data_IF_386103841226
#
_entry.id   IF_386103841226
#
_cell.length_a   1.000
_cell.length_b   1.000
_cell.length_c   1.000
_cell.angle_alpha   90.00
_cell.angle_beta   90.00
_cell.angle_gamma   90.00
#
_symmetry.space_group_name_H-M   'P 1'
#
loop_
_entity.id
_entity.type
_entity.pdbx_description
1 polymer ?
#
# COMPACT_ATOMS: atom_id res chain seq x y z
N UNK A 1 17.03 23.20 11.30
CA UNK A 1 15.60 22.52 10.47
C UNK A 1 14.95 21.79 11.71
N UNK A 2 13.86 22.52 12.26
CA UNK A 2 13.07 21.78 13.18
C UNK A 2 12.71 20.51 13.55
N UNK A 3 12.18 19.56 13.95
CA UNK A 3 11.39 18.30 14.00
C UNK A 3 9.95 18.23 13.34
N UNK A 4 9.38 19.85 13.55
CA UNK A 4 8.27 19.72 13.71
C UNK A 4 7.86 19.71 11.66
N UNK A 5 8.81 20.89 11.54
CA UNK A 5 8.83 21.19 10.00
C UNK A 5 9.08 19.95 9.28
N UNK A 6 10.55 18.92 9.82
CA UNK A 6 10.72 18.00 9.65
C UNK A 6 9.42 16.76 8.91
N UNK A 7 8.60 17.33 9.87
CA UNK A 7 7.69 15.85 9.77
C UNK A 7 6.67 16.67 8.77
N UNK A 8 6.10 17.46 8.83
CA UNK A 8 5.45 18.07 7.73
C UNK A 8 5.53 17.76 6.47
N UNK A 9 7.09 18.21 6.38
CA UNK A 9 7.85 17.85 4.68
C UNK A 9 7.70 16.35 4.68
N UNK A 10 7.61 15.25 5.58
CA UNK A 10 7.65 14.20 5.33
C UNK A 10 6.35 13.70 5.35
N UNK A 11 5.60 14.00 5.45
CA UNK A 11 3.61 14.09 4.71
C UNK A 11 3.67 14.03 4.24
N UNK A 12 4.19 15.61 3.21
CA UNK A 12 3.52 16.05 2.07
C UNK A 12 4.73 14.97 0.87
N UNK A 13 5.99 14.86 1.22
CA UNK A 13 6.26 14.09 0.30
C UNK A 13 5.77 12.60 0.05
N UNK A 14 5.17 11.95 1.59
CA UNK A 14 4.32 10.80 1.43
C UNK A 14 3.21 10.66 0.30
N UNK A 15 2.15 11.85 0.13
CA UNK A 15 1.59 12.14 -0.33
C UNK A 15 1.78 12.28 -1.92
N UNK A 16 2.87 12.95 -2.06
CA UNK A 16 3.56 12.83 -3.22
C UNK A 16 3.65 11.66 -3.75
N UNK A 17 4.57 11.14 -3.03
CA UNK A 17 4.62 9.09 -3.56
C UNK A 17 3.57 8.33 -3.39
N UNK A 18 2.19 8.38 -2.98
CA UNK A 18 1.02 7.71 -3.09
C UNK A 18 0.64 7.91 -4.49
N UNK A 19 0.25 9.91 -4.77
CA UNK A 19 0.04 10.16 -5.74
C UNK A 19 1.48 10.05 -7.03
N UNK A 20 2.04 9.11 -6.99
CA UNK A 20 3.14 9.20 -8.16
C UNK A 20 2.65 7.79 -8.35
N UNK A 21 2.58 7.05 -7.38
CA UNK A 21 2.29 5.61 -7.93
C UNK A 21 0.66 5.39 -8.38
N UNK A 22 -0.12 6.32 -7.30
CA UNK A 22 -1.68 6.27 -8.28
C UNK A 22 -1.58 6.50 -9.83
N UNK A 23 -0.98 7.42 -10.50
CA UNK A 23 -0.58 8.14 -11.53
C UNK A 23 -0.04 7.23 -12.34
N UNK A 24 1.07 6.14 -11.83
CA UNK A 24 0.98 4.74 -12.78
C UNK A 24 0.18 3.77 -13.00
N UNK A 25 -1.02 3.74 -12.09
CA UNK A 25 -2.08 3.10 -12.17
C UNK A 25 -3.54 3.92 -13.57
N UNK A 26 -3.41 4.49 -13.38
CA UNK A 26 -4.18 5.47 -13.92
C UNK A 26 -3.36 5.64 -15.73
N UNK A 27 -2.26 5.75 -15.98
CA UNK A 27 -1.65 5.86 -17.22
C UNK A 27 -1.15 4.53 -17.29
N UNK A 28 -1.46 3.52 -17.03
CA UNK A 28 -0.84 1.87 -17.42
C UNK A 28 -1.50 1.69 -18.42
N UNK A 29 -2.18 1.92 -19.25
CA UNK A 29 -2.61 1.34 -20.83
C UNK A 29 -1.37 2.15 -21.48
N UNK A 30 -0.99 3.47 -21.50
CA UNK A 30 0.11 4.37 -22.04
C UNK A 30 1.25 3.52 -22.16
N UNK A 31 1.75 3.34 -20.94
CA UNK A 31 3.27 3.04 -21.07
C UNK A 31 3.34 1.64 -21.03
N UNK A 32 2.29 0.92 -21.72
CA UNK A 32 2.72 -0.46 -22.14
C UNK A 32 3.51 -0.20 -23.50
N UNK A 33 3.25 0.67 -24.47
CA UNK A 33 3.81 1.08 -25.68
C UNK A 33 5.14 1.35 -25.38
N UNK A 34 5.30 2.59 -24.27
CA UNK A 34 6.28 3.05 -24.16
C UNK A 34 7.77 2.29 -23.15
N UNK A 35 8.21 1.79 -23.48
CA UNK A 35 8.62 0.64 -22.25
C UNK A 35 10.44 1.43 -21.63
N UNK A 36 10.74 2.06 -22.31
CA UNK A 36 11.74 2.55 -21.39
C UNK A 36 11.19 4.12 -20.49
N UNK A 37 10.54 4.79 -21.00
CA UNK A 37 9.82 5.95 -20.00
C UNK A 37 9.39 5.36 -18.51
N UNK A 38 8.93 4.34 -18.79
CA UNK A 38 8.46 3.52 -17.56
C UNK A 38 9.31 3.56 -16.76
N UNK A 39 10.27 2.31 -17.27
CA UNK A 39 11.29 1.86 -16.25
C UNK A 39 12.33 3.08 -15.64
N UNK A 40 12.22 3.99 -16.39
CA UNK A 40 13.02 5.39 -15.75
C UNK A 40 11.97 6.41 -15.06
N UNK A 41 11.11 6.02 -15.04
CA UNK A 41 9.87 6.96 -13.97
C UNK A 41 9.83 5.82 -12.74
N UNK A 42 9.30 4.56 -12.65
CA UNK A 42 10.13 3.59 -11.89
C UNK A 42 11.06 3.82 -11.13
N UNK A 43 11.94 4.09 -12.12
CA UNK A 43 13.36 3.72 -11.12
C UNK A 43 13.29 5.22 -10.34
N UNK A 44 12.88 6.48 -10.64
CA UNK A 44 12.91 7.48 -9.79
C UNK A 44 11.68 7.35 -8.91
N UNK A 45 10.92 6.71 -8.76
CA UNK A 45 9.66 6.16 -7.66
C UNK A 45 10.34 5.77 -6.65
N UNK A 46 11.18 4.98 -7.31
CA UNK A 46 12.06 3.92 -6.21
C UNK A 46 12.91 4.99 -5.27
N UNK A 47 14.02 5.37 -5.89
CA UNK A 47 14.55 6.63 -5.78
C UNK A 47 14.15 7.65 -4.34
N UNK A 48 13.10 8.10 -4.05
CA UNK A 48 12.30 8.83 -4.15
C UNK A 48 11.83 8.23 -3.07
N UNK A 49 10.97 6.72 -2.62
CA UNK A 49 10.20 5.80 -1.99
C UNK A 49 11.64 5.64 -1.09
N UNK A 50 12.88 5.36 -1.36
CA UNK A 50 13.89 5.00 -0.33
C UNK A 50 14.22 6.10 0.27
N UNK A 51 14.38 7.23 -0.24
CA UNK A 51 14.30 8.34 0.36
C UNK A 51 13.15 8.91 1.32
N UNK A 52 12.42 8.78 0.76
CA UNK A 52 11.27 9.35 1.74
C UNK A 52 11.38 7.89 2.86
N UNK A 53 11.37 6.56 3.06
CA UNK A 53 11.89 5.53 4.05
C UNK A 53 12.82 6.24 5.01
N UNK A 54 14.00 6.45 4.55
CA UNK A 54 14.93 7.06 5.52
C UNK A 54 14.07 8.24 6.26
N UNK A 55 14.30 9.31 5.52
CA UNK A 55 13.21 10.45 6.23
C UNK A 55 12.20 10.26 7.11
N UNK A 56 11.51 9.43 7.47
CA UNK A 56 10.68 8.62 8.02
C UNK A 56 10.76 7.88 9.16
N UNK A 57 12.42 7.64 9.46
CA UNK A 57 12.77 6.93 10.54
C UNK A 57 13.24 7.36 11.80
N UNK A 58 13.37 9.41 11.63
CA UNK A 58 13.28 10.12 12.90
C UNK A 58 12.19 10.48 13.12
N UNK A 59 11.28 10.44 12.19
CA UNK A 59 9.81 11.03 12.79
C UNK A 59 8.76 9.80 13.50
N UNK A 60 9.67 8.31 13.57
CA UNK A 60 9.13 7.72 14.52
C UNK A 60 9.12 7.93 16.10
N UNK A 61 10.10 8.98 16.41
CA UNK A 61 10.38 9.83 17.72
C UNK A 61 10.06 10.70 18.17
N UNK A 62 9.47 11.49 17.35
CA UNK A 62 8.06 12.47 17.19
C UNK A 62 7.21 11.90 17.78
N UNK A 63 6.85 12.57 18.89
CA UNK A 63 5.30 12.78 19.54
C UNK A 63 4.50 13.89 20.03
N UNK A 64 3.69 14.58 19.13
CA UNK A 64 3.42 15.89 19.45
C UNK A 64 2.38 15.46 20.26
N UNK A 65 1.88 14.63 20.87
CA UNK A 65 0.61 14.24 21.80
C UNK A 65 1.01 14.93 23.53
N UNK A 66 1.44 16.52 23.44
CA UNK A 66 1.86 17.16 24.55
C UNK A 66 0.59 16.86 25.84
N UNK A 67 -0.65 16.37 25.34
CA UNK A 67 -1.74 16.96 26.14
C UNK A 67 -1.93 15.14 26.84
N UNK A 68 -1.33 13.81 26.41
CA UNK A 68 -2.14 12.37 26.67
C UNK A 68 -0.93 12.15 27.47
N UNK A 69 -0.01 12.44 27.08
CA UNK A 69 0.99 11.70 28.23
C UNK A 69 2.71 12.61 28.58
N UNK A 70 2.91 13.64 29.65
CA UNK A 70 4.26 14.47 29.81
C UNK A 70 5.19 13.15 30.19
N UNK A 71 6.34 12.59 29.06
CA UNK A 71 6.99 11.70 29.19
C UNK A 71 7.33 10.88 28.24
N UNK A 72 6.55 10.43 27.15
CA UNK A 72 6.54 9.78 25.75
C UNK A 72 7.39 10.69 24.55
N UNK A 73 7.28 11.46 24.77
CA UNK A 73 8.01 12.50 23.22
C UNK A 73 9.54 12.50 23.63
N UNK A 74 10.32 11.81 22.67
CA UNK A 74 11.67 12.11 22.43
C UNK A 74 12.18 13.69 22.51
N UNK A 75 11.63 14.17 21.24
CA UNK A 75 12.14 15.52 20.88
C UNK A 75 10.72 16.38 21.49
N UNK A 76 11.68 17.66 21.64
CA UNK A 76 10.51 19.10 21.36
C UNK A 76 10.59 20.04 20.24
N UNK A 77 9.25 20.74 20.02
CA UNK A 77 8.83 21.04 18.80
C UNK A 77 10.58 21.81 18.08
N UNK A 78 11.18 22.72 18.48
CA UNK A 78 12.28 23.34 18.03
C UNK A 78 13.39 22.57 17.92
N UNK A 79 13.53 21.08 18.24
CA UNK A 79 14.89 20.20 18.14
C UNK A 79 14.95 19.66 16.81
N UNK A 80 16.28 19.74 16.61
CA UNK A 80 16.76 19.60 15.25
C UNK A 80 16.71 17.75 14.79
N UNK A 81 15.84 17.98 14.31
CA UNK A 81 15.40 16.58 13.47
C UNK A 81 16.86 15.63 13.45
N UNK A 82 17.65 16.02 12.59
CA UNK A 82 19.05 15.41 12.56
C UNK A 82 19.28 14.21 13.85
N UNK A 83 19.24 14.80 15.33
CA UNK A 83 19.45 13.93 16.39
C UNK A 83 18.88 12.82 16.92
N UNK A 84 17.69 13.19 15.51
CA UNK A 84 16.71 11.55 15.92
C UNK A 84 16.57 10.56 15.17
N UNK A 85 17.83 10.44 14.09
CA UNK A 85 18.12 9.67 12.50
C UNK A 85 18.55 8.58 13.17
N UNK A 86 19.62 8.62 14.64
CA UNK A 86 20.23 6.99 15.21
C UNK A 86 19.25 7.08 16.77
N UNK A 87 19.02 5.82 16.76
CA UNK A 87 18.16 5.18 17.51
C UNK A 87 19.06 5.35 19.23
N UNK A 88 20.22 5.19 19.82
CA UNK A 88 21.30 5.63 20.60
C UNK A 88 21.27 6.94 21.12
N UNK A 89 20.87 7.96 20.18
CA UNK A 89 21.34 9.50 20.31
C UNK A 89 19.56 10.10 20.86
N UNK A 90 18.59 9.21 20.33
CA UNK A 90 17.58 9.44 20.18
C UNK A 90 16.90 8.67 22.00
N UNK A 91 17.68 7.87 22.29
CA UNK A 91 17.60 7.20 23.57
C UNK A 91 17.70 8.01 24.50
N UNK A 92 19.01 8.35 24.17
CA UNK A 92 20.22 9.36 25.28
C UNK A 92 19.36 10.79 25.59
N UNK A 93 18.41 11.08 24.55
CA UNK A 93 18.02 12.57 24.73
C UNK A 93 16.35 12.24 25.10
N UNK A 94 16.10 11.36 25.36
CA UNK A 94 14.69 10.94 25.67
C UNK A 94 14.80 10.69 27.24
N UNK A 95 15.90 10.17 27.72
CA UNK A 95 16.48 9.66 29.37
C UNK A 95 16.66 11.35 29.82
N UNK A 96 17.53 11.89 28.96
CA UNK A 96 17.53 13.36 29.16
C UNK A 96 16.30 14.50 29.86
N UNK A 97 15.64 14.15 29.00
CA UNK A 97 14.63 14.91 28.85
C UNK A 97 13.36 14.53 29.83
N UNK A 98 13.44 13.53 30.51
CA UNK A 98 12.46 12.47 31.18
C UNK A 98 12.99 13.44 32.98
N UNK A 99 14.52 13.26 32.56
CA UNK A 99 15.07 13.63 33.76
C UNK A 99 14.71 14.95 34.43
N UNK A 100 14.61 16.09 33.12
CA UNK A 100 14.34 17.21 33.48
C UNK A 100 13.25 17.57 33.89
N UNK A 101 11.80 16.70 33.25
CA UNK A 101 10.71 16.86 33.72
C UNK A 101 10.30 16.91 35.26
N UNK A 102 10.65 15.42 36.04
CA UNK A 102 10.89 15.26 37.04
C UNK A 102 11.47 16.07 38.38
N UNK A 103 12.58 16.49 38.06
CA UNK A 103 13.11 17.89 38.68
C UNK A 103 12.82 18.79 38.56
N UNK A 104 11.87 19.04 37.85
CA UNK A 104 10.73 21.08 38.65
C UNK A 104 9.93 20.81 39.55
N UNK A 105 9.27 19.14 39.87
CA UNK A 105 8.14 19.07 40.29
C UNK A 105 8.39 18.49 42.29
N UNK A 106 9.51 19.20 43.38
CA UNK A 106 10.05 18.24 44.04
C UNK A 106 10.56 19.94 44.58
N UNK A 107 10.00 20.80 45.36
CA UNK A 107 10.50 21.38 46.51
C UNK A 107 10.81 21.00 47.63
N UNK A 108 11.38 19.75 47.47
CA UNK A 108 12.52 19.23 48.91
C UNK A 108 13.51 18.43 48.56
N UNK A 109 14.50 18.31 49.24
CA UNK A 109 15.78 17.86 48.79
C UNK A 109 15.37 15.85 48.62
N UNK A 110 16.50 15.21 48.03
CA UNK A 110 16.64 14.10 47.33
C UNK A 110 16.65 13.22 48.77
N UNK A 111 15.40 12.92 49.18
CA UNK A 111 15.82 10.93 50.22
C UNK A 111 15.64 10.48 48.64
N UNK A 112 17.16 9.89 48.72
CA UNK A 112 16.77 8.34 47.73
C UNK A 112 15.50 8.02 47.20
N UNK A 113 15.29 8.15 45.88
CA UNK A 113 13.81 7.50 45.67
C UNK A 113 14.02 6.36 44.38
N UNK A 114 13.37 5.13 44.63
CA UNK A 114 13.51 4.02 44.10
C UNK A 114 13.64 4.34 42.49
N UNK A 115 14.91 4.61 42.13
CA UNK A 115 14.88 4.47 39.98
C UNK A 115 13.92 3.50 39.81
N UNK A 116 12.37 3.68 39.38
CA UNK A 116 11.18 3.05 38.81
C UNK A 116 11.95 3.39 37.45
N UNK A 117 12.97 2.56 37.16
CA UNK A 117 13.25 2.20 35.80
C UNK A 117 11.87 1.81 35.21
N UNK A 118 10.95 2.88 34.61
CA UNK A 118 10.09 2.52 33.57
C UNK A 118 10.99 2.39 32.50
N UNK A 119 10.69 0.74 32.43
CA UNK A 119 11.20 -0.04 31.07
C UNK A 119 10.39 0.30 29.86
N UNK A 120 10.02 1.32 29.53
CA UNK A 120 9.37 1.72 28.50
C UNK A 120 9.75 2.11 27.30
N UNK A 121 10.60 1.12 26.90
CA UNK A 121 11.67 0.97 25.33
C UNK A 121 10.79 2.49 24.91
N UNK A 122 11.82 3.38 23.89
CA UNK A 122 10.90 4.05 23.12
C UNK A 122 9.92 3.05 21.98
N UNK A 123 10.33 1.81 21.57
CA UNK A 123 9.66 1.08 20.81
C UNK A 123 8.44 0.88 20.68
N UNK A 124 7.59 1.38 22.26
CA UNK A 124 6.06 0.87 22.45
C UNK A 124 5.82 2.78 22.36
N UNK A 125 5.98 3.66 21.69
CA UNK A 125 5.63 4.39 21.43
C UNK A 125 4.89 4.87 20.49
N UNK A 126 3.43 5.33 20.46
CA UNK A 126 2.34 5.82 19.46
C UNK A 126 2.91 6.24 18.19
N UNK A 127 4.13 7.18 18.78
CA UNK A 127 4.80 7.61 16.88
C UNK A 127 5.81 6.67 16.42
N UNK A 128 6.20 5.54 17.22
CA UNK A 128 7.01 4.62 16.53
C UNK A 128 6.12 3.89 15.83
N UNK A 129 4.83 3.28 16.42
CA UNK A 129 3.97 2.37 16.04
C UNK A 129 3.41 2.54 14.78
N UNK A 130 2.71 4.52 14.70
CA UNK A 130 2.07 4.75 13.40
C UNK A 130 3.18 4.73 12.15
N UNK A 131 4.31 5.47 12.85
CA UNK A 131 5.54 5.84 11.23
C UNK A 131 5.81 4.15 10.85
N UNK A 132 6.21 3.20 11.78
CA UNK A 132 6.07 1.68 11.40
C UNK A 132 4.95 1.48 9.88
N UNK A 133 3.79 1.57 10.21
CA UNK A 133 2.34 0.96 9.73
C UNK A 133 2.78 2.45 8.40
N UNK A 134 3.43 3.40 8.56
CA UNK A 134 3.16 4.39 7.20
C UNK A 134 4.04 3.97 6.33
N UNK A 135 5.25 3.63 6.88
CA UNK A 135 6.37 2.53 5.99
C UNK A 135 5.74 1.54 5.44
N UNK A 136 5.34 0.47 6.13
CA UNK A 136 4.40 -0.92 5.73
C UNK A 136 3.23 -0.19 4.50
N UNK A 137 2.54 0.57 4.90
CA UNK A 137 1.77 0.91 3.94
C UNK A 137 2.78 1.39 2.58
N UNK A 138 3.01 2.44 3.02
CA UNK A 138 3.99 3.42 2.00
C UNK A 138 4.62 1.74 0.96
N UNK A 139 5.26 0.82 1.71
CA UNK A 139 6.72 0.14 0.91
C UNK A 139 4.91 -1.23 0.58
N UNK A 140 3.96 -1.77 0.71
CA UNK A 140 2.73 -2.67 0.31
C UNK A 140 2.80 -1.81 -1.22
N UNK A 141 2.20 -0.63 -0.93
CA UNK A 141 1.35 -0.12 -1.93
C UNK A 141 2.32 -0.02 -3.48
N UNK A 142 3.83 0.55 -2.93
CA UNK A 142 4.31 0.77 -4.23
C UNK A 142 4.69 -0.73 -4.42
N UNK A 143 4.90 -2.26 -3.96
CA UNK A 143 5.18 -3.04 -3.83
C UNK A 143 3.83 -3.97 -5.04
N UNK A 144 3.04 -4.03 -4.35
CA UNK A 144 1.58 -4.29 -5.15
C UNK A 144 1.09 -3.34 -6.37
N UNK A 145 1.71 -2.39 -6.58
CA UNK A 145 0.88 -1.68 -7.53
C UNK A 145 2.82 -2.10 -9.49
N UNK A 146 3.45 -2.29 -8.88
CA UNK A 146 4.72 -2.53 -9.30
C UNK A 146 4.74 -4.21 -9.92
N UNK A 147 4.10 -4.70 -9.22
CA UNK A 147 4.04 -6.20 -9.64
C UNK A 147 2.75 -6.38 -11.00
N UNK A 148 1.97 -5.05 -10.50
CA UNK A 148 0.91 -5.70 -11.49
C UNK A 148 1.20 -4.36 -12.51
N UNK A 149 2.53 -3.61 -12.59
CA UNK A 149 2.43 -3.19 -13.63
C UNK A 149 3.64 -3.76 -14.61
N UNK A 150 4.30 -5.10 -14.49
CA UNK A 150 5.07 -6.21 -15.16
C UNK A 150 4.24 -7.31 -15.43
N UNK A 151 3.28 -6.99 -16.41
CA UNK A 151 2.47 -7.70 -16.57
C UNK A 151 3.04 -9.82 -16.70
N UNK A 152 4.35 -9.70 -17.29
CA UNK A 152 5.19 -11.02 -17.31
C UNK A 152 5.35 -11.46 -15.81
N UNK A 153 5.49 -10.18 -14.14
CA UNK A 153 5.54 -10.82 -13.17
C UNK A 153 4.35 -11.00 -12.24
N UNK A 154 3.26 -10.49 -12.51
CA UNK A 154 2.17 -10.84 -12.34
C UNK A 154 1.29 -11.86 -12.93
N UNK A 155 1.60 -12.54 -14.38
CA UNK A 155 1.42 -13.41 -15.06
C UNK A 155 1.85 -14.75 -14.39
N UNK A 156 3.54 -14.36 -14.48
CA UNK A 156 4.12 -15.67 -13.19
C UNK A 156 3.63 -15.92 -12.20
N UNK A 157 3.41 -15.03 -11.46
CA UNK A 157 3.32 -15.17 -9.76
C UNK A 157 1.81 -15.79 -9.93
N UNK A 158 1.41 -14.95 -10.99
CA UNK A 158 -0.75 -15.53 -10.74
C UNK A 158 -0.60 -17.17 -11.17
N UNK A 159 0.62 -17.49 -12.44
CA UNK A 159 0.17 -19.15 -12.39
C UNK A 159 0.71 -20.05 -11.77
N UNK A 160 2.20 -19.11 -11.00
CA UNK A 160 2.75 -20.23 -10.01
C UNK A 160 1.57 -20.57 -8.39
N UNK A 161 1.05 -19.46 -8.25
CA UNK A 161 0.27 -19.28 -7.34
C UNK A 161 -1.23 -20.36 -7.71
N UNK A 162 -1.41 -20.04 -8.98
CA UNK A 162 -2.32 -21.10 -9.20
C UNK A 162 -2.20 -22.35 -9.47
N UNK A 163 -1.17 -22.80 -9.87
CA UNK A 163 -0.30 -24.19 -9.76
C UNK A 163 -0.23 -24.65 -8.26
N UNK A 164 0.29 -23.97 -7.60
CA UNK A 164 0.39 -24.22 -6.24
C UNK A 164 -0.67 -24.61 -5.17
N UNK A 165 -2.04 -23.40 -5.54
CA UNK A 165 -3.03 -24.15 -4.64
C UNK A 165 -3.70 -24.81 -5.62
N UNK A 166 -3.83 -25.51 -6.82
CA UNK A 166 -4.96 -26.14 -7.25
C UNK A 166 -3.99 -27.81 -7.20
N UNK A 167 -2.55 -28.12 -6.84
CA UNK A 167 -1.56 -29.04 -6.39
C UNK A 167 -2.50 -28.93 -5.30
N UNK A 168 -1.96 -28.34 -4.31
CA UNK A 168 -2.32 -28.04 -2.59
C UNK A 168 -4.01 -28.76 -2.32
N UNK A 169 -4.90 -28.14 -3.42
CA UNK A 169 -6.58 -28.28 -3.18
C UNK A 169 -6.60 -29.89 -3.90
N UNK A 170 -5.97 -30.13 -5.26
CA UNK A 170 -6.41 -32.05 -5.34
C UNK A 170 -5.20 -32.83 -4.52
N UNK A 171 -4.45 -32.30 -3.57
CA UNK A 171 -3.85 -33.28 -2.47
C UNK A 171 -4.99 -33.57 -1.21
N UNK A 172 -5.30 -32.44 -0.90
CA UNK A 172 -6.21 -31.59 0.29
C UNK A 172 -7.99 -33.01 0.22
N UNK A 173 -8.12 -32.79 -1.25
CA UNK A 173 -9.15 -33.63 -1.49
C UNK A 173 -9.08 -34.95 -1.31
N UNK A 174 -7.86 -35.47 -2.18
CA UNK A 174 -7.01 -36.79 -2.13
C UNK A 174 -7.20 -37.40 -0.94
N UNK A 175 -6.36 -36.53 0.40
CA UNK A 175 -6.36 -36.90 1.18
C UNK A 175 -7.53 -37.21 2.18
N UNK A 176 -8.63 -36.44 1.97
CA UNK A 176 -9.94 -36.22 2.65
C UNK A 176 -10.66 -37.36 2.40
N UNK A 177 -10.96 -37.31 1.05
CA UNK A 177 -11.92 -38.65 0.38
C UNK A 177 -11.18 -40.06 0.88
N UNK A 178 -9.72 -40.83 0.78
CA UNK A 178 -9.37 -41.66 1.64
C UNK A 178 -9.71 -41.67 3.03
N UNK A 179 -9.29 -40.60 3.49
CA UNK A 179 -10.17 -40.91 4.92
C UNK A 179 -11.36 -40.64 5.09
N UNK A 180 -12.47 -40.69 4.59
CA UNK A 180 -13.70 -40.44 4.73
C UNK A 180 -13.83 -42.04 3.99
N UNK A 181 -13.33 -42.35 3.01
CA UNK A 181 -14.08 -43.93 2.84
C UNK A 181 -13.35 -44.54 3.72
N UNK A 182 -12.11 -44.21 4.50
CA UNK A 182 -11.07 -45.77 5.57
C UNK A 182 -12.52 -45.53 7.29
N UNK A 183 -13.33 -44.46 7.04
CA UNK A 183 -13.24 -44.16 8.16
C UNK A 183 -15.34 -44.84 8.91
N UNK A 184 -15.57 -45.42 7.27
CA UNK A 184 -16.99 -45.88 7.69
C UNK A 184 -17.58 -46.67 8.39
N UNK A 185 -17.55 -47.21 9.71
CA UNK A 185 -18.07 -48.68 9.97
C UNK A 185 -19.06 -48.25 10.93
N UNK A 186 -19.05 -47.24 12.02
CA UNK A 186 -20.07 -47.05 12.57
C UNK A 186 -20.83 -46.62 12.41
N UNK A 187 -22.83 -46.48 13.18
CA UNK A 187 -23.24 -46.07 13.20
C UNK A 187 -23.35 -44.15 13.37
N UNK A 188 -22.91 -44.01 15.01
CA UNK A 188 -22.51 -42.39 14.97
C UNK A 188 -21.45 -41.75 13.98
N UNK A 189 -20.30 -42.86 13.77
CA UNK A 189 -19.00 -42.41 12.45
C UNK A 189 -20.01 -41.46 11.49
N UNK A 190 -20.75 -42.42 10.73
CA UNK A 190 -21.73 -42.25 9.74
C UNK A 190 -22.79 -40.57 9.94
N UNK A 191 -23.32 -40.99 11.24
CA UNK A 191 -23.78 -39.23 11.24
C UNK A 191 -23.04 -38.17 11.91
N UNK A 192 -21.98 -38.64 11.87
CA UNK A 192 -20.71 -37.53 12.07
C UNK A 192 -20.60 -36.81 10.79
N UNK A 193 -20.02 -37.54 9.97
CA UNK A 193 -19.42 -37.44 8.60
C UNK A 193 -20.27 -36.94 7.68
N UNK A 194 -21.94 -37.09 7.89
CA UNK A 194 -23.09 -36.66 7.21
C UNK A 194 -23.45 -34.93 7.46
N UNK A 195 -23.19 -34.76 8.76
CA UNK A 195 -23.19 -33.35 9.43
C UNK A 195 -21.83 -32.95 9.20
N UNK A 196 -20.72 -32.89 9.41
CA UNK A 196 -19.73 -32.42 8.91
C UNK A 196 -18.73 -32.02 7.57
N UNK A 197 -19.46 -32.67 6.28
CA UNK A 197 -19.30 -33.45 5.32
C UNK A 197 -17.84 -32.62 5.14
N UNK A 198 -16.38 -33.14 5.73
CA UNK A 198 -15.25 -32.35 5.50
C UNK A 198 -14.97 -32.18 3.99
N UNK A 199 -15.28 -33.02 3.23
CA UNK A 199 -15.23 -32.90 1.10
C UNK A 199 -16.17 -31.07 0.92
N UNK A 200 -17.06 -30.88 1.60
CA UNK A 200 -17.68 -29.70 1.14
C UNK A 200 -17.21 -28.71 2.27
N UNK A 201 -16.99 -28.90 3.26
CA UNK A 201 -15.90 -27.63 3.99
C UNK A 201 -14.67 -27.89 2.84
N UNK A 202 -13.74 -28.28 2.54
CA UNK A 202 -12.73 -28.29 1.93
C UNK A 202 -13.15 -27.23 0.51
N UNK A 203 -13.55 -28.10 -0.49
CA UNK A 203 -14.10 -27.13 -1.41
C UNK A 203 -14.76 -25.69 -1.16
N UNK A 204 -15.49 -25.50 -0.22
CA UNK A 204 -16.00 -23.98 0.41
C UNK A 204 -15.02 -23.03 0.75
N UNK A 205 -13.95 -23.44 1.01
CA UNK A 205 -12.36 -22.59 2.20
C UNK A 205 -11.22 -22.85 0.50
N UNK A 206 -11.42 -23.77 -0.23
CA UNK A 206 -10.90 -23.62 -1.61
C UNK A 206 -11.70 -22.50 -2.57
N UNK A 207 -12.81 -22.46 -2.42
CA UNK A 207 -13.57 -21.01 -3.40
C UNK A 207 -13.41 -20.02 -2.44
N UNK A 208 -13.68 -19.58 -1.39
CA UNK A 208 -13.52 -18.96 -0.61
C UNK A 208 -12.18 -18.08 -0.82
N UNK A 209 -10.89 -19.06 -0.73
CA UNK A 209 -9.20 -18.51 -0.79
C UNK A 209 -9.51 -18.16 -2.21
N UNK A 210 -9.76 -18.89 -3.36
CA UNK A 210 -9.77 -18.11 -4.59
C UNK A 210 -10.56 -16.39 -4.68
N UNK A 211 -11.48 -16.45 -4.31
CA UNK A 211 -12.51 -15.55 -4.55
C UNK A 211 -11.69 -14.36 -3.45
N UNK A 212 -11.28 -15.01 -2.07
CA UNK A 212 -10.36 -13.86 -1.91
C UNK A 212 -8.81 -13.16 -2.89
N UNK A 213 -8.46 -14.30 -3.15
CA UNK A 213 -6.82 -13.79 -4.08
C UNK A 213 -7.25 -12.97 -5.70
N UNK A 214 -8.68 -13.38 -5.77
CA UNK A 214 -9.24 -12.65 -7.41
C UNK A 214 -9.72 -11.45 -6.78
N UNK A 215 -10.08 -11.07 -5.93
CA UNK A 215 -10.68 -9.53 -5.00
C UNK A 215 -9.26 -9.19 -4.45
N UNK A 216 -8.38 -9.68 -3.70
CA UNK A 216 -6.69 -8.97 -4.17
C UNK A 216 -6.03 -8.72 -5.20
N UNK A 217 -6.74 -9.45 -6.18
CA UNK A 217 -5.59 -8.71 -7.56
C UNK A 217 -6.53 -7.93 -8.14
N UNK A 218 -7.53 -7.91 -7.61
CA UNK A 218 -8.50 -6.73 -8.38
C UNK A 218 -8.22 -5.65 -8.62
N UNK A 219 -8.85 -4.60 -9.62
CA UNK A 219 -7.75 -2.68 -9.83
C UNK A 219 -8.67 -2.48 -8.67
N UNK A 220 -10.54 -2.85 -8.36
CA UNK A 220 -11.16 -1.77 -7.06
C UNK A 220 -10.27 -2.14 -5.83
N UNK A 221 -9.84 -3.31 -5.41
CA UNK A 221 -8.65 -3.51 -4.11
C UNK A 221 -8.01 -2.53 -3.93
N UNK A 222 -6.91 -2.48 -5.25
CA UNK A 222 -5.63 -0.83 -5.43
C UNK A 222 -6.43 -0.06 -5.11
N UNK A 223 -7.58 0.52 -5.81
CA UNK A 223 -8.21 1.61 -5.08
C UNK A 223 -8.79 1.85 -3.93
N UNK A 224 -9.35 1.09 -3.49
CA UNK A 224 -9.67 0.54 -1.78
C UNK A 224 -8.29 1.20 -0.84
N UNK A 225 -7.28 0.48 -1.26
CA UNK A 225 -6.06 0.52 -0.47
C UNK A 225 -5.20 1.71 -0.52
N UNK A 226 -6.04 2.47 -1.91
CA UNK A 226 -5.00 3.97 -1.89
C UNK A 226 -6.15 5.08 -0.82
N UNK A 227 -7.41 4.75 -1.42
CA UNK A 227 -8.36 5.75 0.20
C UNK A 227 -8.07 5.15 1.42
N UNK A 228 -7.71 4.01 1.82
CA UNK A 228 -7.53 3.98 2.79
C UNK A 228 -5.70 4.64 3.37
N UNK A 229 -5.06 4.40 2.60
CA UNK A 229 -3.42 5.19 2.59
C UNK A 229 -3.93 6.51 2.72
N UNK A 230 -4.65 7.51 1.95
CA UNK A 230 -4.91 9.01 1.98
C UNK A 230 -5.68 8.98 3.14
N UNK A 231 -6.74 8.47 3.98
CA UNK A 231 -7.15 8.41 4.73
C UNK A 231 -6.22 8.26 6.14
N UNK A 232 -5.08 7.49 6.09
CA UNK A 232 -4.17 7.30 7.20
C UNK A 232 -3.41 8.41 7.14
N UNK A 233 -2.94 8.83 6.13
CA UNK A 233 -2.07 10.11 5.87
C UNK A 233 -2.30 11.75 6.07
N UNK A 234 -3.74 11.77 6.10
CA UNK A 234 -4.62 12.73 6.38
C UNK A 234 -5.26 12.89 7.87
N UNK A 235 -5.09 11.77 8.33
CA UNK A 235 -5.34 12.14 10.10
C UNK A 235 -4.07 12.82 11.17
N UNK A 236 -2.85 11.62 9.89
CA UNK A 236 -1.61 11.81 10.41
C UNK A 236 -1.03 13.31 10.75
N UNK A 237 -1.37 14.15 9.90
CA UNK A 237 -0.93 15.56 8.66
C UNK A 237 -2.31 16.41 9.67
N UNK A 238 -3.28 16.14 10.04
CA UNK A 238 -4.39 16.93 11.00
C UNK A 238 -3.72 16.56 12.03
N UNK A 239 -3.42 15.59 12.69
CA UNK A 239 -2.69 14.97 14.05
C UNK A 239 -1.45 15.89 14.17
N UNK A 240 -0.86 16.05 13.62
CA UNK A 240 0.54 16.87 14.04
C UNK A 240 -0.38 18.27 13.50
N UNK A 241 -0.93 19.12 13.06
CA UNK A 241 -1.14 20.26 13.11
C UNK A 241 -2.17 20.75 14.09
N UNK A 242 -2.84 19.91 15.07
CA UNK A 242 -3.51 20.25 15.80
C UNK A 242 -3.09 20.14 17.48
N UNK A 243 -2.09 19.05 17.01
CA UNK A 243 -1.27 19.02 18.41
C UNK A 243 -0.25 19.97 18.82
N UNK A 244 0.70 20.70 17.98
CA UNK A 244 1.29 21.66 17.88
C UNK A 244 0.65 23.29 17.99
N UNK A 245 0.24 23.87 18.77
CA UNK A 245 -0.13 25.02 18.53
C UNK A 245 1.54 26.12 18.38
N UNK A 246 1.94 26.28 17.19
CA UNK A 246 3.62 27.37 17.16
C UNK A 246 2.59 28.70 16.91
N UNK A 247 2.33 29.56 17.57
CA UNK A 247 1.54 31.01 17.35
C UNK A 247 1.94 31.43 15.89
N UNK A 248 1.30 32.73 15.35
CA UNK A 248 1.42 33.41 13.93
C UNK A 248 2.97 33.61 13.14
N UNK A 249 4.02 33.10 13.70
CA UNK A 249 4.94 33.05 13.59
C UNK A 249 5.81 32.09 12.20
N UNK A 250 4.52 31.03 11.64
CA UNK A 250 4.66 30.10 10.99
C UNK A 250 3.62 29.93 9.76
N UNK A 251 3.44 30.80 9.67
CA UNK A 251 2.66 31.14 8.19
C UNK A 251 3.91 31.65 6.84
N UNK A 252 4.85 31.41 6.75
CA UNK A 252 5.96 31.73 5.99
C UNK A 252 6.13 29.94 5.92
N UNK A 253 5.81 29.91 4.41
CA UNK A 253 6.52 28.78 3.29
C UNK A 253 7.67 28.60 2.77
N UNK A 254 8.43 27.96 3.49
CA UNK A 254 9.46 27.07 3.25
C UNK A 254 10.14 26.44 2.77
N UNK A 255 11.42 27.26 1.60
CA UNK A 255 11.70 26.13 -0.09
C UNK A 255 11.40 24.56 0.07
N UNK A 256 11.51 24.05 1.97
CA UNK A 256 11.48 22.71 1.73
C UNK A 256 10.04 22.01 2.05
N UNK A 257 9.21 22.70 2.55
CA UNK A 257 7.83 22.58 2.00
C UNK A 257 7.44 23.05 0.61
N UNK A 258 7.81 23.79 -0.66
CA UNK A 258 7.37 23.79 -1.29
C UNK A 258 7.63 22.85 -2.42
N UNK A 259 8.86 22.08 -2.10
CA UNK A 259 9.59 20.93 -3.14
C UNK A 259 8.33 19.81 -2.98
N UNK A 260 7.99 19.18 -2.39
CA UNK A 260 7.05 18.17 -1.87
C UNK A 260 5.92 18.48 -2.89
N UNK A 261 5.10 19.73 -2.57
CA UNK A 261 3.77 20.25 -3.47
C UNK A 261 4.17 20.57 -4.72
N UNK A 262 5.21 20.56 -5.27
CA UNK A 262 5.58 20.56 -6.56
C UNK A 262 5.94 19.26 -7.02
N UNK A 263 6.18 18.72 -6.61
CA UNK A 263 6.43 16.76 -6.48
C UNK A 263 5.36 16.41 -6.66
N UNK A 264 4.17 16.99 -6.23
CA UNK A 264 2.78 16.38 -5.90
C UNK A 264 2.07 16.75 -7.57
N UNK A 265 2.29 17.79 -7.51
CA UNK A 265 1.56 18.71 -9.02
C UNK A 265 1.69 17.93 -10.23
N UNK A 266 2.98 17.61 -10.10
CA UNK A 266 3.76 16.51 -11.92
C UNK A 266 3.05 15.59 -12.00
N UNK A 267 2.51 14.72 -11.42
CA UNK A 267 1.38 13.29 -11.48
C UNK A 267 0.32 13.72 -12.03
N UNK A 268 -0.61 14.81 -11.10
CA UNK A 268 -1.72 15.41 -11.04
C UNK A 268 -1.81 16.15 -12.52
N UNK A 269 -1.33 16.84 -13.11
CA UNK A 269 -0.88 17.47 -14.27
C UNK A 269 -0.87 15.86 -15.33
N UNK A 270 0.10 15.27 -15.41
CA UNK A 270 -0.05 13.94 -16.45
C UNK A 270 -1.28 13.29 -16.35
N UNK A 271 -2.09 13.22 -15.21
CA UNK A 271 -3.18 12.35 -15.31
C UNK A 271 -4.21 13.27 -15.92
N UNK A 272 -4.30 14.58 -16.13
CA UNK A 272 -5.23 15.79 -16.01
C UNK A 272 -5.05 15.99 -17.94
N UNK A 273 -3.91 15.72 -17.83
CA UNK A 273 -3.57 16.00 -19.46
C UNK A 273 -4.01 14.14 -20.38
N UNK A 274 -3.80 13.58 -19.83
CA UNK A 274 -4.65 12.49 -20.25
C UNK A 274 -5.79 11.68 -19.93
N UNK A 275 -6.80 12.57 -19.46
CA UNK A 275 -7.92 12.97 -19.71
C UNK A 275 -8.79 13.96 -20.60
N UNK A 276 -7.82 14.83 -20.55
CA UNK A 276 -8.24 15.94 -21.78
C UNK A 276 -7.94 15.88 -22.63
N UNK A 277 -7.38 14.71 -23.44
CA UNK A 277 -6.47 14.09 -24.59
C UNK A 277 -7.37 12.71 -25.36
N UNK A 278 -8.38 12.05 -23.80
CA UNK A 278 -8.65 11.00 -24.61
C UNK A 278 -10.02 11.28 -25.13
N UNK A 279 -10.63 12.03 -25.78
CA UNK A 279 -11.70 12.05 -26.34
C UNK A 279 -11.61 11.51 -27.96
N UNK A 280 -10.76 11.66 -28.56
CA UNK A 280 -9.93 11.37 -29.98
C UNK A 280 -9.96 10.01 -30.32
N UNK A 281 -8.79 9.11 -29.09
CA UNK A 281 -8.38 8.20 -29.94
C UNK A 281 -8.98 6.90 -29.75
N UNK A 282 -9.86 6.45 -28.35
CA UNK A 282 -10.21 5.40 -28.32
C UNK A 282 -11.68 5.24 -28.95
N UNK A 283 -12.36 6.08 -29.30
CA UNK A 283 -13.15 6.35 -30.77
C UNK A 283 -12.92 5.29 -31.32
N UNK A 284 -11.62 6.02 -32.17
CA UNK A 284 -11.29 5.92 -33.80
C UNK A 284 -10.16 4.09 -33.68
N UNK A 285 -9.88 3.73 -32.32
CA UNK A 285 -9.74 2.57 -32.19
C UNK A 285 -10.84 1.15 -32.54
N UNK A 286 -11.91 1.74 -31.57
CA UNK A 286 -13.06 0.97 -31.63
C UNK A 286 -13.63 1.05 -32.71
N UNK A 287 -13.43 1.88 -33.21
CA UNK A 287 -14.38 2.00 -34.71
C UNK A 287 -13.36 1.26 -36.20
N UNK A 288 -12.37 1.15 -36.19
CA UNK A 288 -11.36 0.34 -36.50
C UNK A 288 -11.43 -1.11 -36.31
N UNK A 289 -11.22 -1.52 -35.06
CA UNK A 289 -11.37 -2.88 -34.84
C UNK A 289 -13.13 -3.28 -35.38
N UNK A 290 -14.16 -2.51 -34.82
CA UNK A 290 -15.32 -3.31 -35.54
C UNK A 290 -15.49 -2.87 -36.64
N UNK A 291 -14.97 -2.01 -37.61
CA UNK A 291 -15.15 -2.35 -39.08
C UNK A 291 -14.18 -3.58 -39.49
N UNK A 292 -12.82 -3.54 -38.86
CA UNK A 292 -12.13 -4.93 -39.56
C UNK A 292 -12.82 -6.63 -39.14
N UNK A 293 -13.61 -6.38 -37.93
CA UNK A 293 -14.33 -7.57 -37.86
C UNK A 293 -15.49 -7.65 -38.67
N UNK A 294 -15.67 -6.75 -38.89
CA UNK A 294 -17.39 -6.58 -39.67
C UNK A 294 -16.37 -7.00 -41.31
N UNK A 295 -15.10 -6.56 -42.08
CA UNK A 295 -15.12 -7.37 -42.93
C UNK A 295 -14.61 -8.62 -43.60
N UNK A 296 -14.36 -9.13 -41.95
CA UNK A 296 -13.82 -10.59 -41.76
C UNK A 296 -15.04 -11.27 -41.94
N UNK A 297 -16.10 -11.00 -40.99
CA UNK A 297 -17.32 -11.42 -41.19
C UNK A 297 -17.84 -11.80 -42.70
N UNK A 298 -17.71 -10.87 -43.45
CA UNK A 298 -18.39 -10.52 -44.51
C UNK A 298 -17.61 -11.34 -45.65
N UNK A 299 -16.21 -11.49 -45.27
CA UNK A 299 -15.33 -12.30 -46.68
C UNK A 299 -15.98 -13.78 -46.25
N UNK A 300 -16.18 -14.18 -45.06
CA UNK A 300 -16.54 -15.39 -44.19
C UNK A 300 -17.58 -16.12 -45.16
N UNK A 301 -18.56 -15.23 -44.88
CA UNK A 301 -20.08 -15.06 -45.52
C UNK A 301 -20.04 -15.34 -47.18
N UNK A 302 -19.10 -14.47 -47.63
CA UNK A 302 -19.29 -15.03 -49.40
C UNK A 302 -18.16 -15.95 -49.49
N UNK A 303 -17.54 -16.52 -48.98
CA UNK A 303 -16.70 -18.06 -48.87
C UNK A 303 -17.81 -18.80 -48.92
N UNK A 304 -18.71 -18.63 -47.84
CA UNK A 304 -19.66 -19.49 -47.93
C UNK A 304 -21.18 -19.93 -48.62
N UNK A 305 -21.05 -18.96 -49.15
CA UNK A 305 -22.00 -18.46 -50.33
C UNK A 305 -21.66 -19.38 -51.80
N UNK A 306 -19.81 -18.72 -51.82
CA UNK A 306 -19.52 -19.46 -53.23
C UNK A 306 -19.63 -21.31 -52.79
N UNK A 307 -19.25 -21.22 -51.58
CA UNK A 307 -19.14 -23.15 -51.37
C UNK A 307 -20.48 -23.92 -51.37
N UNK A 308 -21.61 -23.36 -51.47
CA UNK A 308 -23.05 -23.97 -51.42
C UNK A 308 -23.46 -23.93 -52.42
N UNK A 309 -23.04 -22.83 -53.81
CA UNK A 309 -23.34 -22.59 -55.34
C UNK A 309 -22.77 -23.97 -55.80
N UNK A 310 -21.28 -24.21 -55.52
CA UNK A 310 -20.67 -25.42 -55.73
C UNK A 310 -20.98 -26.72 -55.86
N UNK A 311 -22.14 -27.01 -54.95
CA UNK A 311 -22.72 -28.14 -54.36
C UNK A 311 -23.97 -28.89 -55.42
N UNK A 312 -24.37 -28.10 -56.19
CA UNK A 312 -26.00 -28.26 -56.89
C UNK A 312 -25.08 -28.62 -58.21
N UNK A 313 -24.76 -29.57 -58.55
CA UNK A 313 -24.15 -29.95 -59.88
C UNK A 313 -23.32 -30.96 -59.39
N UNK A 314 -24.17 -32.38 -59.76
CA UNK A 314 -24.07 -33.55 -59.90
C UNK A 314 -24.88 -34.52 -59.38
#
# INVERSE_FOLDING_TARGET
MSAYHWQIICYLAWFSSITHVACLSALRTYFFQHRTERNYRLGLIVILLAGLITALIPTGYFNWSASLSPGKTASLSPSNARCFSWRKTAQALHDSSNSHYYGRSSSSPPRSIYRRRDNSTIEWTLAFETSTTSILILTFSFFGRASKLFRKTSQLAKNILRETLGHWAVSCLQITAVRCRKFGTTPFRKTLLAVFRPLDLTIATYLVAKVYMDAVSSELADLLWLIMSLIWGTFRLVLARVEVDIGDSEDAWSFSQVLPVFLLLGPLLAVLVSFLHAPNGQAKERQRTTEGDMELIDQLVRSLRTRQDGIVLH
#
